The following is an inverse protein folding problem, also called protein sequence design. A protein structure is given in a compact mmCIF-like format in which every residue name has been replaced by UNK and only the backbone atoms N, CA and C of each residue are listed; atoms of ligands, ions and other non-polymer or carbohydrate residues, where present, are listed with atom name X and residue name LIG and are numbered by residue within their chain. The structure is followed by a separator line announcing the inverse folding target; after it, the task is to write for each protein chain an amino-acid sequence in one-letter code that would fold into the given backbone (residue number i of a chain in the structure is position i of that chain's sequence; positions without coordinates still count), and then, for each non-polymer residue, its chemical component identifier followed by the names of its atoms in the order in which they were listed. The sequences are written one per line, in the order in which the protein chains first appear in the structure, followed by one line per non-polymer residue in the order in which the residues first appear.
data_IF_642635365102
#
_entry.id   IF_642635365102
#
_cell.length_a   1.000
_cell.length_b   1.000
_cell.length_c   1.000
_cell.angle_alpha   90.00
_cell.angle_beta   90.00
_cell.angle_gamma   90.00
#
_symmetry.space_group_name_H-M   'P 1'
#
loop_
_entity.id
_entity.type
_entity.pdbx_description
1 polymer ?
#
# COMPACT_ATOMS: atom_id res chain seq x y z
N UNK A 1 42.15 -46.27 17.34
CA UNK A 1 41.93 -45.27 16.17
C UNK A 1 40.50 -45.64 16.41
N UNK A 2 39.59 -44.93 17.13
CA UNK A 2 39.33 -43.31 17.31
C UNK A 2 38.09 -43.06 18.02
N UNK A 3 38.28 -42.91 18.94
CA UNK A 3 37.01 -42.22 20.14
C UNK A 3 37.06 -40.89 20.89
N UNK A 4 35.72 -40.29 20.52
CA UNK A 4 35.21 -39.36 21.63
C UNK A 4 35.83 -38.31 21.65
N UNK A 5 35.59 -37.23 20.29
CA UNK A 5 35.62 -35.66 20.93
C UNK A 5 34.61 -35.45 21.07
N UNK A 6 33.95 -34.90 22.18
CA UNK A 6 32.81 -34.11 23.23
C UNK A 6 32.97 -33.14 22.17
N UNK A 7 31.92 -32.71 21.74
CA UNK A 7 31.54 -31.25 21.04
C UNK A 7 30.61 -30.54 22.07
N UNK A 8 31.28 -29.87 22.72
CA UNK A 8 29.96 -28.71 23.59
C UNK A 8 29.50 -27.91 22.87
N UNK A 9 28.42 -28.28 22.02
CA UNK A 9 27.41 -27.22 21.39
C UNK A 9 26.59 -26.15 22.87
N UNK A 10 27.10 -25.06 23.79
CA UNK A 10 26.44 -24.52 24.50
C UNK A 10 25.70 -23.82 23.72
N UNK A 11 24.25 -24.15 23.82
CA UNK A 11 22.89 -23.73 23.58
C UNK A 11 22.98 -22.76 24.11
N UNK A 12 23.37 -21.19 23.67
CA UNK A 12 23.02 -19.88 23.38
C UNK A 12 21.24 -19.47 23.72
N UNK A 13 20.34 -19.77 24.39
CA UNK A 13 19.23 -19.64 24.54
C UNK A 13 18.98 -18.33 24.06
N UNK A 14 18.70 -17.58 22.89
CA UNK A 14 18.62 -16.10 22.82
C UNK A 14 17.08 -16.05 23.66
N UNK A 15 16.86 -15.54 24.68
CA UNK A 15 15.48 -14.95 25.16
C UNK A 15 14.85 -13.80 24.82
N UNK A 16 13.89 -14.33 23.54
CA UNK A 16 13.46 -13.05 23.25
C UNK A 16 12.40 -12.79 23.77
N UNK A 17 12.75 -11.49 24.86
CA UNK A 17 12.48 -10.74 25.50
C UNK A 17 11.02 -10.26 24.65
N UNK A 18 9.73 -10.75 24.59
CA UNK A 18 8.52 -10.08 23.71
C UNK A 18 8.22 -8.85 24.56
N UNK A 19 8.50 -7.53 24.04
CA UNK A 19 8.35 -6.58 24.64
C UNK A 19 7.06 -5.88 24.60
N UNK A 20 6.27 -5.72 25.78
CA UNK A 20 5.24 -5.44 25.81
C UNK A 20 4.41 -5.05 24.45
N UNK A 21 3.69 -5.68 23.95
CA UNK A 21 2.64 -4.99 22.41
C UNK A 21 1.58 -3.90 23.25
N UNK A 22 2.37 -2.87 22.48
CA UNK A 22 1.42 -1.72 22.58
C UNK A 22 0.16 -2.34 22.50
N UNK A 23 -0.77 -2.92 23.60
CA UNK A 23 -2.47 -3.07 23.09
C UNK A 23 -3.07 -1.24 23.21
N UNK A 24 -3.02 -0.60 21.97
CA UNK A 24 -4.36 0.36 22.49
C UNK A 24 -5.46 0.31 23.36
N UNK A 25 -5.58 1.01 24.43
CA UNK A 25 -6.96 1.24 25.11
C UNK A 25 -7.80 0.87 24.02
N UNK A 26 -8.40 -0.05 24.40
CA UNK A 26 -10.10 0.23 23.70
C UNK A 26 -10.84 0.86 24.10
N UNK A 27 -10.48 2.05 23.38
CA UNK A 27 -11.96 2.75 22.76
C UNK A 27 -12.62 2.33 22.01
N UNK A 28 -14.78 2.03 22.37
CA UNK A 28 -15.16 1.50 21.98
C UNK A 28 -14.90 1.74 20.15
N UNK A 29 -15.13 0.88 19.16
CA UNK A 29 -15.10 0.96 17.81
C UNK A 29 -14.79 2.43 17.26
N UNK A 30 -13.75 3.57 17.18
CA UNK A 30 -13.75 4.47 16.66
C UNK A 30 -14.03 3.79 15.01
N UNK A 31 -15.30 4.29 14.55
CA UNK A 31 -15.02 4.12 12.88
C UNK A 31 -14.25 4.33 12.22
N UNK A 32 -13.29 3.48 11.34
CA UNK A 32 -12.36 3.72 10.21
C UNK A 32 -12.61 5.02 9.67
N UNK A 33 -11.84 6.07 9.41
CA UNK A 33 -12.64 7.06 8.25
C UNK A 33 -12.71 6.68 7.33
N UNK A 34 -13.64 7.07 6.05
CA UNK A 34 -13.49 7.10 5.19
C UNK A 34 -12.01 8.14 4.62
N UNK A 35 -11.57 7.28 3.55
CA UNK A 35 -9.87 8.43 3.32
C UNK A 35 -9.84 8.48 1.46
N UNK A 36 -9.85 9.74 0.32
CA UNK A 36 -9.45 9.65 -0.13
C UNK A 36 -7.90 9.92 -0.57
N UNK A 37 -6.97 8.86 -0.97
CA UNK A 37 -5.40 9.03 -1.56
C UNK A 37 -5.23 9.40 -3.07
N UNK A 38 -4.63 10.52 -2.72
CA UNK A 38 -4.35 10.94 -4.30
C UNK A 38 -3.43 11.29 -4.32
N UNK A 39 -2.47 11.75 -5.46
CA UNK A 39 -0.87 12.29 -5.71
C UNK A 39 -1.64 13.17 -7.19
N UNK A 40 -0.38 13.40 -7.79
CA UNK A 40 0.00 14.36 -9.17
C UNK A 40 0.93 12.84 -9.91
N UNK A 41 1.54 12.11 -9.57
CA UNK A 41 2.58 11.41 -10.11
C UNK A 41 2.25 10.17 -11.10
N UNK A 42 0.51 10.23 -10.91
CA UNK A 42 -0.13 8.75 -11.68
C UNK A 42 -0.64 7.87 -10.45
N UNK A 43 -1.65 7.35 -11.19
CA UNK A 43 -2.41 5.97 -10.12
C UNK A 43 -1.35 4.72 -9.84
N UNK A 44 -0.62 4.58 -10.62
CA UNK A 44 0.50 3.06 -10.77
C UNK A 44 1.64 3.20 -10.48
N UNK A 45 2.09 4.67 -9.67
CA UNK A 45 3.38 4.10 -9.13
C UNK A 45 3.76 4.06 -8.25
N UNK A 46 4.90 3.30 -7.60
CA UNK A 46 5.24 2.69 -6.11
C UNK A 46 4.78 3.34 -5.17
N UNK A 47 5.04 4.75 -5.23
CA UNK A 47 5.05 5.31 -3.55
C UNK A 47 3.59 5.57 -3.12
N UNK A 48 2.40 5.82 -4.22
CA UNK A 48 0.99 5.85 -3.90
C UNK A 48 0.28 4.54 -3.32
N UNK A 49 1.12 3.80 -4.26
CA UNK A 49 0.44 2.29 -4.24
C UNK A 49 0.92 1.35 -3.03
N UNK A 50 2.21 2.12 -2.20
CA UNK A 50 2.79 1.84 -0.96
C UNK A 50 1.79 2.34 0.49
N UNK A 51 1.67 3.76 -0.23
CA UNK A 51 0.48 4.33 1.19
C UNK A 51 -1.10 3.61 0.81
N UNK A 52 -1.57 3.52 -0.59
CA UNK A 52 -3.02 2.91 -0.45
C UNK A 52 -2.52 1.42 0.63
N UNK A 53 -1.52 0.64 0.11
CA UNK A 53 -1.84 -0.91 0.68
C UNK A 53 -1.15 -0.43 2.37
N UNK A 54 -0.90 0.75 2.92
CA UNK A 54 -0.52 0.76 4.42
C UNK A 54 -1.52 0.85 5.19
N UNK A 55 -2.47 2.01 4.50
CA UNK A 55 -3.70 2.28 5.00
C UNK A 55 -5.02 1.06 5.01
N UNK A 56 -4.80 0.31 3.69
CA UNK A 56 -5.72 -0.86 3.48
C UNK A 56 -5.09 -1.87 4.41
N UNK A 57 -4.06 -2.05 5.10
CA UNK A 57 -3.86 -3.15 5.86
C UNK A 57 -3.94 -2.91 7.44
N UNK A 58 -4.26 -1.69 7.62
CA UNK A 58 -4.91 -1.12 8.91
C UNK A 58 -6.17 -1.19 8.89
N UNK A 59 -6.91 -1.10 7.95
CA UNK A 59 -8.16 -1.46 8.01
C UNK A 59 -9.00 0.18 7.36
N UNK A 60 -8.48 1.19 7.10
CA UNK A 60 -9.74 2.03 6.68
C UNK A 60 -10.41 1.88 5.23
N UNK A 61 -11.33 2.88 5.31
CA UNK A 61 -12.10 2.59 3.93
C UNK A 61 -11.37 3.28 2.82
N UNK A 62 -10.76 3.06 1.95
CA UNK A 62 -10.05 3.99 0.83
C UNK A 62 -10.51 3.84 -0.73
N UNK A 63 -10.74 5.02 -1.01
CA UNK A 63 -10.61 5.35 -2.67
C UNK A 63 -9.54 5.81 -3.03
N UNK A 64 -8.84 5.18 -3.83
CA UNK A 64 -7.34 5.98 -4.80
C UNK A 64 -8.03 6.84 -5.43
N UNK A 65 -7.78 8.17 -6.08
CA UNK A 65 -8.10 8.79 -6.95
C UNK A 65 -7.12 9.79 -7.41
N UNK A 66 -6.35 9.08 -8.92
CA UNK A 66 -5.10 9.32 -9.26
C UNK A 66 -4.95 9.67 -10.79
N UNK A 67 -4.45 10.67 -11.03
CA UNK A 67 -4.22 10.91 -12.33
C UNK A 67 -3.74 9.35 -13.36
N UNK A 68 -4.51 9.49 -14.58
CA UNK A 68 -3.73 8.53 -15.56
C UNK A 68 -2.53 8.17 -15.47
N UNK A 69 -1.62 9.14 -15.31
CA UNK A 69 -0.30 10.09 -16.15
C UNK A 69 0.24 10.66 -15.24
N UNK A 70 1.63 11.11 -15.41
CA UNK A 70 2.15 12.19 -14.37
C UNK A 70 1.60 13.30 -14.69
N UNK A 71 1.17 14.22 -13.89
CA UNK A 71 0.90 15.57 -13.52
C UNK A 71 1.49 16.33 -12.95
N UNK A 72 2.61 15.98 -12.44
CA UNK A 72 3.61 16.93 -11.90
C UNK A 72 4.26 18.41 -12.08
N UNK A 73 3.79 19.06 -11.17
CA UNK A 73 4.99 20.51 -12.24
C UNK A 73 3.47 21.06 -13.02
N UNK A 74 2.30 20.57 -12.99
CA UNK A 74 1.17 21.33 -13.78
C UNK A 74 0.10 22.10 -12.77
N UNK A 75 0.96 22.30 -12.09
CA UNK A 75 -0.34 23.50 -10.72
C UNK A 75 -1.67 22.89 -10.78
N UNK A 76 -2.49 23.81 -10.27
CA UNK A 76 -3.60 23.28 -9.99
C UNK A 76 -4.76 23.69 -11.19
N UNK A 77 -5.54 22.12 -11.84
CA UNK A 77 -6.33 22.63 -13.05
C UNK A 77 -7.52 21.71 -12.16
N UNK A 78 -8.72 21.67 -13.25
CA UNK A 78 -9.88 20.78 -12.99
C UNK A 78 -10.64 20.65 -14.42
N UNK A 79 -10.67 19.40 -14.78
CA UNK A 79 -11.49 19.45 -16.23
C UNK A 79 -12.67 17.68 -15.38
N UNK A 80 -14.05 18.25 -16.74
CA UNK A 80 -14.44 16.69 -16.44
C UNK A 80 -13.75 15.95 -16.84
N UNK A 81 -13.72 13.98 -16.28
CA UNK A 81 -12.95 13.00 -16.98
C UNK A 81 -13.36 12.60 -17.66
N UNK A 82 -13.03 12.23 -19.18
CA UNK A 82 -13.35 11.64 -20.34
C UNK A 82 -12.90 10.21 -20.60
N UNK A 83 -13.09 9.19 -21.84
CA UNK A 83 -12.34 8.27 -21.24
C UNK A 83 -11.01 8.35 -22.01
N UNK A 84 -10.44 7.66 -22.14
CA UNK A 84 -9.00 7.75 -21.80
C UNK A 84 -8.30 8.01 -23.63
N UNK A 85 -7.25 8.88 -24.12
CA UNK A 85 -7.48 8.95 -25.50
C UNK A 85 -5.64 8.36 -25.51
N UNK A 86 -5.21 7.87 -24.79
CA UNK A 86 -4.15 7.02 -24.63
C UNK A 86 -3.92 5.91 -23.33
N UNK A 87 -3.06 5.02 -23.40
CA UNK A 87 -3.14 4.34 -21.75
C UNK A 87 -2.94 4.89 -20.92
N UNK A 88 -2.85 4.44 -19.63
CA UNK A 88 -2.70 4.85 -18.42
C UNK A 88 -1.03 4.73 -18.68
N UNK A 89 -0.52 5.39 -17.61
CA UNK A 89 1.16 5.03 -17.27
C UNK A 89 1.51 3.49 -17.46
N UNK A 90 2.52 2.98 -17.91
CA UNK A 90 2.85 1.99 -17.56
C UNK A 90 2.04 0.40 -18.25
N UNK A 91 1.34 0.68 -19.25
CA UNK A 91 0.05 0.35 -19.93
C UNK A 91 -0.77 -0.34 -18.88
N UNK A 92 -1.11 0.25 -17.91
CA UNK A 92 -1.90 -0.23 -16.48
C UNK A 92 -3.57 -0.15 -16.74
N UNK A 93 -4.03 0.62 -17.91
CA UNK A 93 -5.45 0.17 -18.63
C UNK A 93 -5.33 0.74 -20.30
N UNK A 94 -6.08 0.65 -21.42
CA UNK A 94 -5.95 0.77 -22.49
C UNK A 94 -6.96 1.76 -22.69
N UNK A 95 -6.40 2.24 -23.77
CA UNK A 95 -7.21 3.60 -24.59
C UNK A 95 -8.72 3.50 -24.50
N UNK A 96 -9.65 4.44 -24.46
CA UNK A 96 -10.80 3.98 -24.07
C UNK A 96 -11.54 3.79 -22.79
N UNK A 97 -9.99 3.48 -21.99
CA UNK A 97 -11.09 2.75 -20.43
C UNK A 97 -11.59 4.57 -19.73
N UNK A 98 -12.85 4.21 -19.47
CA UNK A 98 -13.31 5.01 -18.49
C UNK A 98 -12.58 5.54 -17.25
N UNK A 99 -13.08 7.08 -16.65
CA UNK A 99 -12.47 7.79 -15.69
C UNK A 99 -12.63 6.71 -13.98
N UNK A 100 -13.09 5.69 -13.82
CA UNK A 100 -13.23 4.76 -12.62
C UNK A 100 -12.14 3.24 -12.97
N UNK A 101 -12.00 2.89 -12.32
CA UNK A 101 -11.08 1.24 -12.33
C UNK A 101 -11.17 0.69 -11.20
N UNK A 102 -10.44 -0.33 -11.05
CA UNK A 102 -9.63 -0.79 -10.30
C UNK A 102 -8.65 -1.56 -10.35
N UNK A 103 -7.97 -1.54 -9.81
CA UNK A 103 -6.77 -2.49 -9.71
C UNK A 103 -6.82 -3.90 -9.25
N UNK A 104 -6.46 -5.15 -10.16
CA UNK A 104 -6.83 -6.04 -9.77
C UNK A 104 -6.57 -6.84 -8.48
N UNK A 105 -5.23 -6.27 -8.02
CA UNK A 105 -4.89 -7.06 -7.18
C UNK A 105 -5.19 -5.98 -5.90
N UNK A 106 -5.75 -5.40 -5.69
CA UNK A 106 -6.73 -4.41 -4.44
C UNK A 106 -7.65 -5.70 -3.62
N UNK A 107 -7.38 -5.12 -2.43
CA UNK A 107 -8.50 -5.93 -1.79
C UNK A 107 -9.94 -5.54 -1.77
N UNK A 108 -11.03 -6.08 -2.03
CA UNK A 108 -12.51 -6.14 -1.75
C UNK A 108 -13.21 -5.59 -0.32
#
# INVERSE_FOLDING_TARGET
MGLTTFFLLASFLIAASASPTYQPAHHGHSKKANILVTNDDGWAVAQIRSEFSALEAVGYNLVLSCPADNRSGTGNSTATPVPLAQPCEFDTCPTGSPATGFNASDRE
#
